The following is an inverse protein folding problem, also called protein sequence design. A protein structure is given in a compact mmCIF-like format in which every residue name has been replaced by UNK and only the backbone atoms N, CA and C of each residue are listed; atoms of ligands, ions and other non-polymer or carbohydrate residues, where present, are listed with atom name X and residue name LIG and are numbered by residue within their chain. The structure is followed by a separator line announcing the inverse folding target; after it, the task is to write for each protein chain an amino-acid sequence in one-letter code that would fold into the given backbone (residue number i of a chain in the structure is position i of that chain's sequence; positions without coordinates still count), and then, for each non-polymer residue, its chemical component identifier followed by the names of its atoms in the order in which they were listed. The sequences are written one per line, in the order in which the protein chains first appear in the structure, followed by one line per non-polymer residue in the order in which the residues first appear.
data_IF_231215408147
#
_entry.id   IF_231215408147
#
_cell.length_a   1.000
_cell.length_b   1.000
_cell.length_c   1.000
_cell.angle_alpha   90.00
_cell.angle_beta   90.00
_cell.angle_gamma   90.00
#
_symmetry.space_group_name_H-M   'P 1'
#
loop_
_entity.id
_entity.type
_entity.pdbx_description
1 polymer ?
#
# COMPACT_ATOMS: atom_id res chain seq x y z
N UNK A 1 -14.34 4.50 -0.61
CA UNK A 1 -13.43 4.96 -0.43
C UNK A 1 -12.77 5.84 1.47
N UNK A 2 -12.66 5.73 1.92
CA UNK A 2 -12.81 5.73 3.26
C UNK A 2 -11.56 6.55 3.51
N UNK A 3 -11.19 7.59 3.94
CA UNK A 3 -10.23 8.16 5.03
C UNK A 3 -9.73 8.15 6.76
N UNK A 4 -8.88 7.42 6.82
CA UNK A 4 -8.38 7.64 7.82
C UNK A 4 -7.16 8.30 8.53
N UNK A 5 -7.37 8.79 9.33
CA UNK A 5 -6.09 9.76 9.96
C UNK A 5 -5.82 9.07 11.25
N UNK A 6 -4.36 8.78 11.18
CA UNK A 6 -3.42 8.40 11.67
C UNK A 6 -3.29 9.33 13.24
N UNK A 7 -3.41 8.47 14.43
CA UNK A 7 -2.93 9.39 15.63
C UNK A 7 -2.21 9.45 16.14
N UNK A 8 -0.93 8.91 16.07
CA UNK A 8 0.41 8.73 16.45
C UNK A 8 1.11 8.70 15.38
N UNK A 9 1.33 9.56 14.42
CA UNK A 9 2.09 9.62 13.57
C UNK A 9 3.77 8.72 13.80
N UNK A 10 4.48 9.45 14.76
CA UNK A 10 5.53 8.89 15.32
C UNK A 10 5.74 7.38 15.41
N UNK A 11 4.80 6.49 16.04
CA UNK A 11 4.49 5.01 16.42
C UNK A 11 4.12 4.40 14.43
N UNK A 12 3.64 5.28 13.84
CA UNK A 12 2.64 4.57 12.53
C UNK A 12 4.53 4.47 11.63
N UNK A 13 4.94 5.91 11.96
CA UNK A 13 6.44 5.83 11.02
C UNK A 13 7.26 4.94 11.05
N UNK A 14 7.68 4.03 12.71
CA UNK A 14 7.94 3.40 13.37
C UNK A 14 7.57 1.57 12.49
N UNK A 15 6.31 2.25 12.72
CA UNK A 15 5.92 0.54 12.01
C UNK A 15 6.07 0.30 10.68
N UNK A 16 6.03 1.55 9.74
CA UNK A 16 6.05 1.85 8.31
C UNK A 16 7.60 1.57 7.87
N UNK A 17 8.44 2.34 8.56
CA UNK A 17 10.10 1.70 8.36
C UNK A 17 10.58 0.69 8.92
N UNK A 18 10.58 0.61 10.39
CA UNK A 18 11.33 -0.27 11.18
C UNK A 18 10.76 -1.38 11.26
N UNK A 19 9.82 -1.85 11.06
CA UNK A 19 9.27 -3.45 11.21
C UNK A 19 8.39 -3.52 10.18
N UNK A 20 8.20 -5.16 9.70
CA UNK A 20 7.32 -6.03 8.92
C UNK A 20 5.86 -5.60 8.47
N UNK A 21 5.37 -4.52 9.54
CA UNK A 21 4.18 -4.39 9.05
C UNK A 21 3.34 -4.25 8.47
N UNK A 22 3.65 -3.59 7.30
CA UNK A 22 3.22 -3.61 5.53
C UNK A 22 4.23 -4.40 4.79
N UNK A 23 5.39 -4.91 5.24
CA UNK A 23 6.09 -5.78 4.25
C UNK A 23 4.80 -6.89 3.19
N UNK A 24 3.80 -7.20 3.40
CA UNK A 24 2.84 -7.75 2.48
C UNK A 24 2.34 -6.80 1.40
N UNK A 25 2.26 -5.88 1.85
CA UNK A 25 2.20 -4.67 0.08
C UNK A 25 2.73 -4.83 -0.77
N UNK A 26 2.37 -4.46 -1.68
CA UNK A 26 2.94 -4.22 -3.20
C UNK A 26 3.12 -2.97 -2.84
N UNK A 27 4.41 -2.21 -3.77
CA UNK A 27 4.49 -1.08 -3.68
C UNK A 27 4.32 -0.34 -5.57
N UNK A 28 3.39 0.47 -5.40
CA UNK A 28 2.67 0.55 -6.37
C UNK A 28 3.57 2.29 -7.10
N UNK A 29 3.85 3.16 -6.21
CA UNK A 29 4.63 4.22 -6.31
C UNK A 29 4.77 4.58 -4.67
N UNK A 30 5.90 5.99 -4.53
CA UNK A 30 6.44 6.52 -3.33
C UNK A 30 7.11 7.58 -4.04
N UNK A 31 6.81 9.13 -3.13
CA UNK A 31 7.73 9.88 -3.36
C UNK A 31 7.93 9.96 -1.92
N UNK A 32 9.24 11.28 -1.63
CA UNK A 32 9.06 11.98 -0.25
C UNK A 32 10.41 13.07 -0.96
N UNK A 33 9.62 14.27 -0.07
CA UNK A 33 10.26 15.48 -0.10
C UNK A 33 10.59 15.60 1.02
N UNK A 34 12.51 15.75 0.96
CA UNK A 34 13.17 16.42 2.70
C UNK A 34 14.43 17.79 1.64
N UNK A 35 15.46 17.17 1.35
CA UNK A 35 16.00 18.30 0.88
C UNK A 35 16.01 17.86 -0.57
N UNK A 36 15.42 17.11 -0.84
CA UNK A 36 15.13 17.04 -2.72
C UNK A 36 14.19 16.39 -2.28
N UNK A 37 13.32 16.41 -3.59
CA UNK A 37 12.47 15.46 -4.03
C UNK A 37 13.11 13.61 -4.69
N UNK A 38 12.35 12.68 -4.15
CA UNK A 38 12.83 11.75 -4.88
C UNK A 38 11.02 10.68 -4.69
N UNK A 39 11.66 10.32 -5.98
CA UNK A 39 10.38 9.48 -6.79
C UNK A 39 10.48 7.70 -6.90
N UNK A 40 10.03 7.20 -6.40
CA UNK A 40 9.97 6.01 -6.67
C UNK A 40 8.77 5.25 -7.23
N UNK A 41 9.50 4.05 -8.38
CA UNK A 41 8.33 3.77 -9.16
C UNK A 41 8.52 2.21 -8.51
N UNK A 42 7.77 1.94 -8.21
CA UNK A 42 6.89 0.15 -7.98
C UNK A 42 7.00 -0.93 -9.02
N UNK A 43 6.63 -0.83 -10.02
CA UNK A 43 6.77 -1.21 -11.65
C UNK A 43 8.44 -2.28 -11.63
N UNK A 44 7.93 -3.53 -11.47
CA UNK A 44 9.09 -4.84 -11.34
C UNK A 44 9.92 -4.24 -12.80
N UNK A 45 11.24 -4.44 -13.15
CA UNK A 45 11.34 -4.40 -14.49
C UNK A 45 12.19 -5.67 -14.21
N UNK A 46 11.46 -6.91 -15.24
CA UNK A 46 11.75 -8.17 -15.33
C UNK A 46 13.41 -8.49 -15.96
N UNK A 47 13.74 -7.52 -16.82
CA UNK A 47 14.80 -7.69 -17.42
C UNK A 47 15.89 -7.56 -16.24
N UNK A 48 16.46 -7.13 -15.37
CA UNK A 48 16.87 -7.10 -14.30
C UNK A 48 17.24 -8.61 -13.60
N UNK A 49 15.94 -9.35 -13.30
CA UNK A 49 16.42 -10.78 -12.78
C UNK A 49 16.29 -11.85 -14.35
N UNK A 50 16.54 -13.02 -13.22
CA UNK A 50 17.19 -14.14 -14.44
C UNK A 50 15.96 -14.54 -14.78
N UNK A 51 15.45 -15.41 -15.55
CA UNK A 51 14.25 -15.55 -16.62
C UNK A 51 13.02 -16.33 -15.47
N UNK A 52 13.92 -17.57 -14.83
CA UNK A 52 12.92 -17.98 -13.72
C UNK A 52 12.48 -17.20 -12.70
N UNK A 53 13.26 -16.38 -12.36
CA UNK A 53 13.19 -15.41 -10.95
C UNK A 53 11.65 -14.45 -11.85
N UNK A 54 12.08 -13.78 -13.01
CA UNK A 54 10.93 -13.25 -13.32
C UNK A 54 10.04 -13.55 -13.50
N UNK A 55 9.47 -14.66 -14.28
CA UNK A 55 8.43 -15.40 -14.11
C UNK A 55 7.87 -15.75 -13.40
N UNK A 56 8.23 -16.21 -11.77
CA UNK A 56 7.79 -16.25 -10.69
C UNK A 56 7.30 -15.01 -9.93
N UNK A 57 8.30 -13.57 -9.63
CA UNK A 57 7.84 -12.66 -9.49
C UNK A 57 6.87 -12.18 -10.15
N UNK A 58 6.64 -11.82 -11.26
CA UNK A 58 5.22 -11.46 -12.24
C UNK A 58 4.24 -12.36 -12.10
N UNK A 59 3.96 -13.53 -11.73
CA UNK A 59 2.17 -14.21 -11.45
C UNK A 59 2.55 -13.75 -9.82
N UNK A 60 3.43 -14.19 -8.95
CA UNK A 60 2.88 -13.11 -7.69
C UNK A 60 2.94 -12.28 -7.02
N UNK A 61 3.27 -11.19 -7.57
CA UNK A 61 3.68 -9.72 -7.82
C UNK A 61 2.58 -8.86 -8.79
N UNK A 62 2.59 -9.73 -9.70
CA UNK A 62 1.75 -8.71 -10.59
C UNK A 62 2.23 -7.34 -11.28
N UNK A 63 3.05 -7.62 -11.57
CA UNK A 63 4.31 -6.97 -11.99
C UNK A 63 5.05 -5.70 -11.14
N UNK A 64 4.70 -5.68 -9.76
CA UNK A 64 5.07 -4.46 -9.15
C UNK A 64 5.59 -5.17 -7.99
N UNK A 65 7.20 -4.10 -7.18
CA UNK A 65 7.99 -5.11 -6.23
C UNK A 65 7.09 -4.87 -4.47
N UNK A 66 7.43 -5.84 -3.88
CA UNK A 66 7.06 -5.73 -2.56
C UNK A 66 7.71 -4.52 -1.68
N UNK A 67 6.43 -3.99 -0.84
CA UNK A 67 7.36 -2.62 0.19
C UNK A 67 8.68 -3.38 0.91
N UNK A 68 8.36 -4.58 1.35
CA UNK A 68 10.27 -5.29 1.88
C UNK A 68 11.00 -5.13 1.43
N UNK A 69 11.36 -5.25 0.08
CA UNK A 69 12.49 -4.94 -0.72
C UNK A 69 12.52 -3.05 -0.85
N UNK A 70 11.59 -2.05 -0.91
CA UNK A 70 12.08 -0.93 -0.96
C UNK A 70 12.04 -0.30 0.05
N UNK A 71 11.75 -0.77 1.23
CA UNK A 71 11.80 -0.38 2.84
C UNK A 71 12.89 0.17 3.17
N UNK A 72 14.00 -0.26 3.25
CA UNK A 72 15.82 -0.12 3.63
C UNK A 72 15.61 0.90 2.90
N UNK A 73 15.10 1.31 1.79
CA UNK A 73 16.10 2.73 0.41
C UNK A 73 15.38 3.72 1.54
N UNK A 74 14.01 3.66 0.84
CA UNK A 74 12.76 4.19 1.95
C UNK A 74 13.32 4.94 3.13
N UNK A 75 14.12 4.15 3.78
CA UNK A 75 14.01 4.58 5.35
C UNK A 75 15.09 5.56 5.38
N UNK A 76 16.76 5.21 4.42
CA UNK A 76 17.76 5.98 4.16
C UNK A 76 17.38 7.32 3.42
N UNK A 77 16.16 7.21 2.61
CA UNK A 77 15.88 8.87 2.04
C UNK A 77 15.47 9.68 3.62
N UNK A 78 14.64 9.29 4.42
CA UNK A 78 14.01 9.68 4.97
C UNK A 78 14.71 9.65 6.50
N UNK A 79 15.39 9.08 6.66
CA UNK A 79 15.83 9.06 7.92
C UNK A 79 16.96 10.52 8.19
N UNK A 80 17.19 10.67 9.20
CA UNK A 80 18.22 12.14 9.52
C UNK A 80 17.71 13.18 10.32
N UNK A 81 18.57 14.20 10.48
CA UNK A 81 18.03 15.02 12.16
C UNK A 81 16.78 15.75 11.47
N UNK A 82 16.57 16.22 10.66
CA UNK A 82 14.92 16.65 10.21
C UNK A 82 14.15 16.05 9.93
N UNK A 83 12.85 16.34 10.06
CA UNK A 83 11.73 15.70 9.75
C UNK A 83 11.19 16.12 8.02
N UNK A 84 11.05 14.95 7.38
CA UNK A 84 10.53 14.77 5.84
C UNK A 84 9.28 16.33 5.78
N UNK A 85 9.25 16.93 4.78
CA UNK A 85 8.54 18.27 4.47
C UNK A 85 6.94 17.31 3.92
N UNK A 86 7.15 16.18 2.95
CA UNK A 86 6.26 15.97 2.98
C UNK A 86 6.38 14.22 2.41
N UNK A 87 5.68 13.44 2.14
CA UNK A 87 5.85 11.85 1.38
C UNK A 87 4.53 11.38 1.67
N UNK A 88 4.46 10.79 0.14
CA UNK A 88 2.81 9.89 -0.83
C UNK A 88 3.58 8.33 -0.43
N UNK A 89 2.89 7.51 -0.23
CA UNK A 89 3.34 6.19 -0.45
C UNK A 89 1.89 5.92 -0.94
N UNK A 90 2.03 4.95 -2.43
CA UNK A 90 0.67 3.79 -2.68
C UNK A 90 0.85 2.78 -2.70
N UNK A 91 -0.08 2.21 -1.80
CA UNK A 91 0.78 0.45 -1.47
C UNK A 91 -1.00 -0.13 -2.60
N UNK A 92 -0.52 -1.32 -3.02
CA UNK A 92 -1.03 -2.54 -3.97
C UNK A 92 -1.88 -3.81 -3.03
N UNK A 93 -2.53 -4.32 -3.01
CA UNK A 93 -3.28 -5.39 -2.35
C UNK A 93 -2.29 -6.63 -2.93
N UNK A 94 -1.37 -7.56 -2.47
CA UNK A 94 -1.06 -8.79 -3.43
C UNK A 94 -2.59 -9.19 -3.73
N UNK A 95 -2.37 -9.90 -5.22
CA UNK A 95 -3.30 -10.55 -5.65
C UNK A 95 -3.88 -11.42 -5.25
N UNK A 96 -3.20 -12.63 -5.01
CA UNK A 96 -3.94 -13.86 -4.16
C UNK A 96 -4.67 -13.20 -2.41
N UNK A 97 -4.15 -12.09 -1.71
CA UNK A 97 -4.89 -11.07 -0.78
C UNK A 97 -5.85 -10.63 -1.33
N UNK A 98 -6.51 -10.24 -2.90
CA UNK A 98 -7.65 -9.69 -3.33
C UNK A 98 -8.40 -11.00 -3.47
N UNK A 99 -7.65 -11.98 -3.92
CA UNK A 99 -8.56 -13.08 -4.26
C UNK A 99 -9.34 -13.76 -2.91
N UNK A 100 -8.65 -13.55 -1.91
CA UNK A 100 -8.82 -13.48 -0.49
C UNK A 100 -9.98 -12.97 0.06
N UNK A 101 -9.71 -11.35 0.09
CA UNK A 101 -11.11 -10.82 0.35
C UNK A 101 -12.61 -11.28 -0.32
N UNK A 102 -12.34 -11.37 -1.55
CA UNK A 102 -13.40 -11.81 -2.65
C UNK A 102 -13.96 -12.86 -1.81
N UNK A 103 -13.55 -14.36 -1.39
CA UNK A 103 -14.05 -15.36 -1.25
C UNK A 103 -14.26 -15.05 0.38
N UNK A 104 -13.55 -14.79 1.25
CA UNK A 104 -14.36 -14.87 2.35
C UNK A 104 -15.10 -13.57 2.99
N UNK A 105 -15.44 -12.58 1.93
CA UNK A 105 -16.53 -11.67 1.97
C UNK A 105 -17.60 -12.06 0.95
N UNK A 106 -17.61 -13.35 0.42
CA UNK A 106 -18.29 -14.14 -0.55
C UNK A 106 -19.42 -12.78 -1.88
N UNK A 107 -18.04 -12.16 -2.15
CA UNK A 107 -18.18 -11.20 -3.17
C UNK A 107 -18.58 -11.71 -4.47
N UNK A 108 -19.36 -11.29 -5.50
CA UNK A 108 -19.74 -11.80 -6.85
C UNK A 108 -18.69 -10.92 -7.61
N UNK A 109 -17.83 -10.35 -7.56
CA UNK A 109 -16.40 -9.88 -8.39
C UNK A 109 -15.69 -11.14 -8.74
N UNK A 110 -15.11 -10.68 -10.06
CA UNK A 110 -14.11 -11.76 -10.40
C UNK A 110 -12.72 -11.19 -10.21
N UNK A 111 -12.00 -11.75 -9.85
CA UNK A 111 -10.64 -10.96 -9.74
C UNK A 111 -9.93 -10.36 -10.97
N UNK A 112 -10.11 -10.82 -11.98
CA UNK A 112 -9.81 -10.27 -13.44
C UNK A 112 -10.36 -9.11 -13.27
N UNK A 113 -11.73 -8.78 -13.09
CA UNK A 113 -12.12 -7.68 -12.84
C UNK A 113 -11.49 -6.42 -12.33
N UNK A 114 -11.17 -6.60 -11.08
CA UNK A 114 -9.96 -5.96 -10.25
C UNK A 114 -8.84 -5.82 -10.81
N UNK A 115 -8.33 -4.43 -11.06
CA UNK A 115 -7.35 -3.78 -11.57
C UNK A 115 -6.31 -3.46 -10.22
N UNK A 116 -6.77 -3.21 -9.03
CA UNK A 116 -6.17 -3.11 -8.18
C UNK A 116 -7.23 -2.51 -6.40
N UNK A 117 -6.42 -2.96 -5.16
CA UNK A 117 -6.60 -2.22 -4.29
C UNK A 117 -5.69 -1.59 -3.71
N UNK A 118 -5.88 -0.42 -3.19
CA UNK A 118 -4.74 0.46 -2.85
C UNK A 118 -5.27 1.06 -1.63
N UNK A 119 -3.78 1.57 -1.01
CA UNK A 119 -3.83 1.86 0.53
C UNK A 119 -3.07 2.97 0.33
N UNK A 120 -3.62 4.21 0.24
CA UNK A 120 -2.43 5.89 -0.08
C UNK A 120 -2.29 6.20 1.07
N UNK A 121 -0.87 6.72 1.70
CA UNK A 121 -0.35 6.88 2.50
C UNK A 121 0.05 8.19 2.13
N UNK A 122 -0.24 9.60 2.95
CA UNK A 122 0.01 10.69 2.49
C UNK A 122 0.27 11.70 4.10
N UNK A 123 1.79 12.13 3.84
CA UNK A 123 2.12 13.41 4.95
C UNK A 123 2.23 14.35 4.85
N UNK A 124 1.78 15.31 5.08
CA UNK A 124 2.11 16.77 4.49
C UNK A 124 3.06 17.55 5.42
N UNK A 125 3.57 17.19 6.33
CA UNK A 125 4.63 17.84 7.47
C UNK A 125 4.25 17.83 8.93
N UNK A 126 2.57 17.29 9.49
CA UNK A 126 2.03 17.32 10.42
C UNK A 126 0.96 16.31 10.61
N UNK A 127 0.24 16.14 9.82
CA UNK A 127 -0.48 14.90 9.94
C UNK A 127 -0.48 14.13 8.77
N UNK A 128 -0.92 12.34 9.17
CA UNK A 128 -0.76 11.16 8.07
C UNK A 128 -2.32 10.80 7.97
N UNK A 129 -2.39 10.80 6.99
CA UNK A 129 -3.27 10.25 6.06
C UNK A 129 -3.66 8.97 5.72
N UNK A 130 -4.22 8.22 5.82
CA UNK A 130 -3.99 6.53 5.09
C UNK A 130 -5.46 6.67 4.44
N UNK A 131 -5.71 6.68 2.50
CA UNK A 131 -7.02 6.65 1.76
C UNK A 131 -7.02 5.27 1.17
N UNK A 132 -8.30 4.34 1.76
CA UNK A 132 -8.05 3.04 0.86
C UNK A 132 -9.13 3.51 -0.78
N UNK A 133 -8.62 2.77 -1.81
CA UNK A 133 -9.26 2.68 -3.30
C UNK A 133 -9.36 1.65 -3.67
N UNK A 134 -10.26 1.47 -4.75
CA UNK A 134 -10.07 0.53 -5.68
C UNK A 134 -10.39 0.82 -6.68
N UNK A 135 -9.97 0.00 -8.03
CA UNK A 135 -9.76 0.51 -9.29
C UNK A 135 -10.42 -1.04 -9.92
N UNK A 136 -11.32 -0.67 -10.82
CA UNK A 136 -12.23 -1.90 -11.53
C UNK A 136 -11.96 -1.87 -13.15
N UNK A 137 -11.52 -2.72 -13.98
CA UNK A 137 -11.57 -2.75 -15.27
C UNK A 137 -13.05 -2.85 -16.22
N UNK A 138 -14.07 -2.79 -14.89
CA UNK A 138 -15.37 -2.66 -15.94
C UNK A 138 -16.15 -2.05 -14.84
N UNK A 139 -17.23 -1.57 -15.74
CA UNK A 139 -18.04 -0.25 -14.57
C UNK A 139 -19.04 -0.90 -14.09
N UNK A 140 -19.29 -0.80 -12.54
CA UNK A 140 -20.32 -0.87 -11.56
C UNK A 140 -20.67 0.08 -11.09
N UNK A 141 -22.13 -0.15 -10.28
CA UNK A 141 -22.21 0.76 -9.34
C UNK A 141 -22.38 0.18 -8.28
N UNK A 142 -21.89 -1.56 -8.19
CA UNK A 142 -21.63 -2.33 -6.65
C UNK A 142 -20.83 -1.47 -5.79
N UNK A 143 -20.90 -1.69 -4.50
CA UNK A 143 -19.71 -0.83 -4.09
C UNK A 143 -19.67 -1.97 -2.61
N UNK A 144 -19.67 -3.02 -2.50
CA UNK A 144 -19.55 -4.06 -2.13
C UNK A 144 -17.86 -3.90 -2.01
N UNK A 145 -17.38 -4.35 -2.97
CA UNK A 145 -16.16 -4.43 -2.74
C UNK A 145 -15.21 -3.68 -2.20
N UNK A 146 -15.67 -2.09 -2.35
CA UNK A 146 -15.05 -1.05 -1.63
C UNK A 146 -15.49 -1.52 -0.16
N UNK A 147 -16.72 -1.63 0.49
CA UNK A 147 -16.87 -1.95 1.45
C UNK A 147 -15.86 -3.43 2.34
N UNK A 148 -16.09 -4.33 1.38
CA UNK A 148 -14.99 -5.33 1.79
C UNK A 148 -13.57 -4.87 1.99
N UNK A 149 -12.72 -3.65 1.24
CA UNK A 149 -11.65 -3.42 1.05
C UNK A 149 -11.63 -2.59 2.66
N UNK A 150 -12.39 -1.62 2.75
CA UNK A 150 -12.53 -0.67 3.96
C UNK A 150 -12.79 -1.59 4.94
N UNK A 151 -13.33 -2.78 5.16
CA UNK A 151 -13.77 -3.53 6.25
C UNK A 151 -11.87 -4.13 6.83
N UNK A 152 -11.72 -4.51 5.36
CA UNK A 152 -10.19 -5.18 6.08
C UNK A 152 -9.34 -4.52 6.23
N UNK A 153 -9.18 -3.21 5.93
CA UNK A 153 -8.06 -2.05 6.55
C UNK A 153 -8.40 -1.85 8.23
N UNK A 154 -9.25 -1.99 8.36
CA UNK A 154 -9.90 -1.31 9.81
C UNK A 154 -9.22 -2.81 10.43
N UNK A 155 -9.64 -3.63 10.24
CA UNK A 155 -9.21 -4.90 10.89
C UNK A 155 -7.54 -5.30 11.02
N UNK A 156 -7.12 -4.83 10.03
CA UNK A 156 -5.32 -4.49 9.92
C UNK A 156 -5.43 -3.67 10.46
N UNK A 157 -5.52 -2.39 10.97
CA UNK A 157 -5.37 -1.50 11.47
C UNK A 157 -5.17 -1.76 13.08
N UNK A 158 -6.57 -2.45 13.38
CA UNK A 158 -6.98 -3.04 14.41
C UNK A 158 -5.47 -3.97 15.44
N UNK A 159 -5.49 -4.77 14.07
CA UNK A 159 -4.66 -6.07 14.15
C UNK A 159 -2.94 -5.47 14.67
N UNK A 160 -2.91 -4.45 13.86
CA UNK A 160 -1.05 -4.02 14.06
C UNK A 160 -1.08 -2.90 14.85
N UNK A 161 -2.28 -2.48 15.75
CA UNK A 161 -1.76 -1.69 17.05
C UNK A 161 -2.08 -0.31 16.12
N UNK A 162 -2.60 0.52 14.53
CA UNK A 162 -2.38 1.22 14.49
C UNK A 162 -3.62 2.32 14.82
N UNK A 163 -3.67 3.54 15.16
CA UNK A 163 -4.96 4.22 16.14
C UNK A 163 -5.47 5.15 15.06
N UNK A 164 -6.52 4.97 14.20
CA UNK A 164 -6.62 5.66 13.36
C UNK A 164 -8.39 6.20 13.82
N UNK A 165 -8.58 7.29 12.98
CA UNK A 165 -9.94 8.04 13.23
C UNK A 165 -10.17 8.22 11.64
N UNK A 166 -12.00 7.86 11.68
CA UNK A 166 -12.41 7.91 10.36
C UNK A 166 -12.66 9.28 10.07
N UNK A 167 -13.02 9.75 8.92
CA UNK A 167 -13.53 11.09 8.55
C UNK A 167 -14.70 11.08 6.99
#
# INVERSE_FOLDING_TARGET
MQSYQVQDVKDFMKKLLLTDTFDTFLLSEASVTTYAAFHLDGSMHSDYFSSDEAESLTVEQCGYVLWKRVRPIFFELMKGKNTPLSFQIVFRLAPHNVESLIRQSGLSHRPEDIDGLFLNLRYDGSNLTCISGSSLRVFTMDRSLDHAWDTMLEKFFHKKEIIVSTH
#
